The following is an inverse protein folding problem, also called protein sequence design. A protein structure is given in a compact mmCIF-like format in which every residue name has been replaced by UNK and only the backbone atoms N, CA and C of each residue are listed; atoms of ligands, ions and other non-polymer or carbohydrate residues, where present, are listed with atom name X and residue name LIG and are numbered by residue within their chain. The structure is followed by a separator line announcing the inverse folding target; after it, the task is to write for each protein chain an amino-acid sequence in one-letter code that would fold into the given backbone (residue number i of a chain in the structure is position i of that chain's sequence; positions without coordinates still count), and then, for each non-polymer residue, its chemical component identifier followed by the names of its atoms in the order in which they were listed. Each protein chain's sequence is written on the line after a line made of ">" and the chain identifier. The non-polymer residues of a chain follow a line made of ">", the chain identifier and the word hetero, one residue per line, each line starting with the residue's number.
data_IF_696916767999
#
_entry.id   IF_696916767999
#
_cell.length_a   1.000
_cell.length_b   1.000
_cell.length_c   1.000
_cell.angle_alpha   90.00
_cell.angle_beta   90.00
_cell.angle_gamma   90.00
#
_symmetry.space_group_name_H-M   'P 1'
#
loop_
_entity.id
_entity.type
_entity.pdbx_description
1 polymer ?
#
# COMPACT_ATOMS: atom_id res chain seq x y z
N UNK A 1 -39.23 4.73 -5.47
CA UNK A 1 -38.12 4.54 -4.98
C UNK A 1 -37.03 3.38 -5.51
N UNK A 2 -37.14 2.20 -5.53
CA UNK A 2 -36.23 1.79 -6.80
C UNK A 2 -36.43 1.95 -8.52
N UNK A 3 -37.64 2.04 -8.76
CA UNK A 3 -38.00 2.32 -9.83
C UNK A 3 -37.27 4.18 -10.10
N UNK A 4 -37.29 4.63 -9.69
CA UNK A 4 -36.88 6.21 -9.82
C UNK A 4 -35.61 6.15 -9.95
N UNK A 5 -34.95 5.87 -8.95
CA UNK A 5 -32.84 5.71 -8.71
C UNK A 5 -32.84 5.31 -10.01
N UNK A 6 -33.37 3.20 -10.14
CA UNK A 6 -32.72 2.86 -12.17
C UNK A 6 -33.59 3.45 -12.96
N UNK A 7 -34.46 4.21 -13.22
CA UNK A 7 -34.46 5.31 -14.50
C UNK A 7 -33.46 5.99 -14.03
N UNK A 8 -33.51 7.25 -13.37
CA UNK A 8 -31.92 8.33 -13.27
C UNK A 8 -30.86 7.78 -13.60
N UNK A 9 -30.59 6.71 -12.53
CA UNK A 9 -29.05 5.77 -13.52
C UNK A 9 -28.67 5.72 -14.57
N UNK A 10 -29.97 4.66 -15.12
CA UNK A 10 -30.22 4.61 -16.47
C UNK A 10 -29.72 5.63 -17.59
N UNK A 11 -30.09 7.17 -17.71
CA UNK A 11 -29.98 8.29 -17.54
C UNK A 11 -28.76 8.61 -17.50
N UNK A 12 -28.48 8.99 -16.75
CA UNK A 12 -26.50 8.84 -16.09
C UNK A 12 -26.09 8.12 -17.37
N UNK A 13 -26.09 6.71 -17.73
CA UNK A 13 -25.57 6.02 -18.58
C UNK A 13 -25.79 5.86 -19.84
N UNK A 14 -26.82 7.03 -20.31
CA UNK A 14 -27.52 7.36 -21.54
C UNK A 14 -28.31 5.83 -22.25
N UNK A 15 -28.64 5.23 -21.16
CA UNK A 15 -29.39 3.75 -21.47
C UNK A 15 -30.78 3.78 -21.52
N UNK A 16 -31.87 3.54 -21.70
CA UNK A 16 -33.25 3.05 -21.25
C UNK A 16 -33.53 2.18 -20.64
N UNK A 17 -34.05 1.95 -19.12
CA UNK A 17 -34.41 0.92 -18.28
C UNK A 17 -35.07 -0.17 -19.38
N UNK A 18 -35.48 -0.35 -19.89
CA UNK A 18 -35.92 -1.30 -20.77
C UNK A 18 -34.70 -2.00 -21.75
N UNK A 19 -33.51 -1.21 -22.33
CA UNK A 19 -32.78 -1.38 -23.03
C UNK A 19 -32.09 -1.91 -21.91
N UNK A 20 -31.32 -1.59 -21.08
CA UNK A 20 -30.75 -2.10 -19.57
C UNK A 20 -31.00 -3.62 -19.10
N UNK A 21 -32.31 -3.68 -19.08
CA UNK A 21 -32.96 -4.57 -18.39
C UNK A 21 -32.64 -6.13 -19.90
N UNK A 22 -33.31 -5.75 -20.86
CA UNK A 22 -32.97 -6.59 -22.09
C UNK A 22 -31.33 -7.20 -21.88
N UNK A 23 -30.43 -6.13 -22.33
CA UNK A 23 -28.89 -6.08 -21.96
C UNK A 23 -28.84 -7.93 -20.47
N UNK A 24 -29.45 -7.44 -20.01
CA UNK A 24 -29.30 -8.57 -18.14
C UNK A 24 -30.23 -9.54 -18.35
N UNK A 25 -30.58 -9.76 -20.04
CA UNK A 25 -31.89 -10.85 -20.00
C UNK A 25 -32.80 -10.82 -18.93
N UNK A 26 -33.64 -9.61 -18.77
CA UNK A 26 -34.33 -9.72 -17.45
C UNK A 26 -36.24 -9.23 -18.37
N UNK A 27 -36.93 -9.84 -17.93
CA UNK A 27 -38.13 -10.02 -18.95
C UNK A 27 -38.88 -8.64 -18.61
N UNK A 28 -39.65 -8.28 -19.74
CA UNK A 28 -40.57 -7.09 -19.97
C UNK A 28 -41.26 -7.08 -18.82
N UNK A 29 -42.00 -8.48 -18.18
CA UNK A 29 -43.14 -8.16 -17.01
C UNK A 29 -42.54 -7.68 -15.94
N UNK A 30 -41.33 -8.11 -15.16
CA UNK A 30 -40.58 -7.91 -14.78
C UNK A 30 -40.41 -6.46 -14.62
N UNK A 31 -39.55 -5.83 -15.36
CA UNK A 31 -39.81 -4.54 -15.18
C UNK A 31 -40.80 -3.65 -15.34
N UNK A 32 -42.17 -4.22 -15.84
CA UNK A 32 -43.30 -3.61 -15.69
C UNK A 32 -44.22 -3.50 -14.21
N UNK A 33 -43.47 -4.65 -13.67
CA UNK A 33 -43.47 -4.90 -12.12
C UNK A 33 -42.79 -3.72 -11.35
N UNK A 34 -41.76 -3.65 -11.55
CA UNK A 34 -40.72 -2.79 -10.89
C UNK A 34 -41.25 -1.42 -11.38
N UNK A 35 -42.01 -0.54 -12.30
CA UNK A 35 -42.97 0.49 -12.38
C UNK A 35 -43.67 0.64 -11.21
N UNK A 36 -44.52 -0.77 -11.26
CA UNK A 36 -45.93 -0.93 -10.19
C UNK A 36 -45.32 -0.65 -8.64
N UNK A 37 -44.10 -0.51 -8.54
CA UNK A 37 -43.17 -0.61 -7.09
C UNK A 37 -43.21 -1.90 -6.33
N UNK A 38 -42.94 -2.90 -7.47
CA UNK A 38 -42.05 -4.63 -6.71
C UNK A 38 -40.94 -4.32 -6.86
N UNK A 39 -39.95 -5.22 -5.85
CA UNK A 39 -38.89 -4.86 -5.66
C UNK A 39 -38.24 -5.76 -6.58
N UNK A 40 -37.38 -5.53 -6.87
CA UNK A 40 -36.26 -6.53 -8.04
C UNK A 40 -35.75 -7.77 -6.57
N UNK A 41 -35.58 -9.16 -7.23
CA UNK A 41 -34.51 -9.47 -6.37
C UNK A 41 -33.24 -9.57 -6.01
N UNK A 42 -32.67 -9.79 -5.01
CA UNK A 42 -31.06 -9.23 -4.39
C UNK A 42 -29.97 -9.44 -5.52
N UNK A 43 -30.33 -10.94 -6.17
CA UNK A 43 -29.02 -10.82 -7.12
C UNK A 43 -29.16 -9.80 -8.54
N UNK A 44 -30.57 -9.47 -8.67
CA UNK A 44 -30.84 -8.59 -9.73
C UNK A 44 -30.49 -7.49 -9.45
N UNK A 45 -30.82 -6.76 -8.42
CA UNK A 45 -30.24 -5.55 -7.98
C UNK A 45 -28.60 -5.28 -7.76
N UNK A 46 -27.85 -6.35 -7.62
CA UNK A 46 -26.38 -6.54 -7.73
C UNK A 46 -26.19 -6.47 -9.33
N UNK A 47 -26.87 -7.81 -10.36
CA UNK A 47 -26.38 -7.56 -11.69
C UNK A 47 -26.66 -5.67 -12.06
N UNK A 48 -27.73 -5.32 -11.68
CA UNK A 48 -28.28 -3.68 -12.28
C UNK A 48 -27.24 -2.95 -12.26
N UNK A 49 -26.57 -2.67 -10.36
CA UNK A 49 -26.15 -2.19 -9.45
C UNK A 49 -24.28 -1.96 -10.72
N UNK A 50 -23.67 -3.39 -10.93
CA UNK A 50 -22.97 -3.57 -11.29
C UNK A 50 -22.82 -2.69 -12.90
N UNK A 51 -24.15 -3.01 -13.86
CA UNK A 51 -24.02 -2.88 -15.05
C UNK A 51 -24.42 -1.09 -15.14
N UNK A 52 -25.15 -0.15 -13.86
CA UNK A 52 -24.96 1.02 -14.02
C UNK A 52 -23.73 1.66 -12.99
N UNK A 53 -22.99 1.11 -12.58
CA UNK A 53 -21.70 1.62 -11.46
C UNK A 53 -22.24 2.40 -10.63
N UNK A 54 -23.12 2.01 -9.84
CA UNK A 54 -23.74 2.32 -8.42
C UNK A 54 -23.78 1.37 -7.34
N UNK A 55 -23.68 1.53 -5.99
CA UNK A 55 -24.22 0.34 -4.78
C UNK A 55 -25.46 -0.20 -5.26
N UNK A 56 -25.73 -1.49 -4.81
CA UNK A 56 -26.73 -2.02 -4.45
C UNK A 56 -27.61 -1.84 -3.07
N UNK A 57 -26.87 -0.76 -2.45
CA UNK A 57 -27.46 -0.42 -1.51
C UNK A 57 -28.20 1.32 -1.77
N UNK A 58 -27.50 2.09 -2.84
CA UNK A 58 -27.75 3.50 -3.25
C UNK A 58 -29.35 2.49 -4.25
N UNK A 59 -29.35 1.32 -4.69
CA UNK A 59 -30.88 1.39 -5.66
C UNK A 59 -32.05 1.12 -4.69
N UNK A 60 -31.78 0.51 -3.48
CA UNK A 60 -32.11 0.01 -1.86
C UNK A 60 -33.03 1.21 -0.56
N UNK A 61 -31.74 1.65 -0.94
CA UNK A 61 -31.92 3.23 0.19
C UNK A 61 -33.05 4.13 -0.33
N UNK A 62 -33.29 4.86 1.14
CA UNK A 62 -34.19 6.28 1.14
C UNK A 62 -33.34 7.33 0.71
N UNK A 63 -31.93 7.39 0.94
CA UNK A 63 -30.94 8.66 0.44
C UNK A 63 -30.82 8.63 -0.93
N UNK A 64 -30.90 10.04 -0.96
CA UNK A 64 -31.15 10.73 -2.17
C UNK A 64 -29.27 10.79 -2.76
N UNK A 65 -28.21 10.74 -1.68
CA UNK A 65 -26.60 10.92 -2.23
C UNK A 65 -26.46 9.40 -3.17
N UNK A 66 -26.06 10.23 -4.72
CA UNK A 66 -25.90 9.05 -5.47
C UNK A 66 -23.39 8.89 -4.91
N UNK A 67 -23.71 7.97 -4.88
CA UNK A 67 -22.31 7.11 -4.78
C UNK A 67 -22.03 6.82 -6.24
N UNK A 68 -21.25 8.06 -7.35
CA UNK A 68 -21.40 7.70 -8.32
C UNK A 68 -19.88 6.93 -8.64
N UNK A 69 -20.00 5.73 -8.76
CA UNK A 69 -18.67 4.22 -8.70
C UNK A 69 -18.16 4.38 -10.31
N UNK A 70 -18.71 4.79 -11.06
CA UNK A 70 -18.37 5.33 -12.07
C UNK A 70 -17.00 6.43 -12.11
N UNK A 71 -17.35 7.80 -11.35
CA UNK A 71 -16.50 8.44 -11.66
C UNK A 71 -15.48 7.40 -10.96
N UNK A 72 -15.43 6.86 -10.35
CA UNK A 72 -14.24 5.45 -9.69
C UNK A 72 -13.50 4.31 -10.20
N UNK A 73 -13.95 4.01 -11.32
CA UNK A 73 -13.47 3.32 -12.23
C UNK A 73 -12.45 2.49 -11.81
N UNK A 74 -11.80 3.64 -11.32
CA UNK A 74 -9.88 2.97 -11.29
C UNK A 74 -9.55 1.84 -9.89
N UNK A 75 -10.86 2.44 -8.47
CA UNK A 75 -11.03 2.05 -7.51
C UNK A 75 -11.85 0.88 -7.46
N UNK A 76 -12.30 0.80 -8.52
CA UNK A 76 -13.64 -0.63 -9.13
C UNK A 76 -12.24 -1.58 -8.72
N UNK A 77 -11.92 -1.56 -9.92
CA UNK A 77 -10.64 -2.30 -10.48
C UNK A 77 -10.01 -2.73 -9.69
N UNK A 78 -9.46 -1.82 -8.67
CA UNK A 78 -8.36 -1.88 -7.25
C UNK A 78 -9.41 -2.83 -6.35
N UNK A 79 -10.54 -2.69 -6.27
CA UNK A 79 -11.60 -3.90 -5.18
C UNK A 79 -11.98 -5.09 -5.87
N UNK A 80 -12.11 -4.85 -7.19
CA UNK A 80 -12.08 -6.34 -7.78
C UNK A 80 -10.90 -6.94 -7.34
N UNK A 81 -9.39 -6.62 -7.44
CA UNK A 81 -8.48 -6.90 -7.76
C UNK A 81 -7.76 -7.53 -5.84
N UNK A 82 -8.72 -6.51 -5.07
CA UNK A 82 -8.65 -6.78 -3.50
C UNK A 82 -8.22 -8.24 -3.12
N UNK A 83 -8.92 -9.20 -3.34
CA UNK A 83 -9.42 -10.29 -3.38
C UNK A 83 -8.39 -11.23 -3.62
N UNK A 84 -7.62 -11.46 -4.41
CA UNK A 84 -6.35 -11.73 -5.18
C UNK A 84 -5.35 -11.70 -4.21
N UNK A 85 -4.87 -10.45 -3.68
CA UNK A 85 -3.75 -9.89 -2.89
C UNK A 85 -4.21 -10.21 -1.80
N UNK A 86 -5.11 -10.29 -1.05
CA UNK A 86 -5.51 -11.08 0.43
C UNK A 86 -5.11 -12.59 0.36
N UNK A 87 -5.49 -12.98 -0.41
CA UNK A 87 -5.16 -15.04 -0.76
C UNK A 87 -3.70 -15.04 -0.81
N UNK A 88 -3.07 -14.09 -1.16
CA UNK A 88 -1.25 -13.81 -1.41
C UNK A 88 -1.02 -13.41 -0.25
N UNK A 89 -1.29 -12.71 0.54
CA UNK A 89 -0.83 -12.27 1.95
C UNK A 89 0.18 -13.24 2.92
N UNK A 90 0.86 -13.40 3.53
CA UNK A 90 1.70 -14.28 3.50
C UNK A 90 2.12 -13.38 5.33
N UNK A 91 1.81 -14.52 6.77
CA UNK A 91 2.29 -13.96 8.11
C UNK A 91 3.99 -13.56 7.62
N UNK A 92 4.31 -12.96 8.56
CA UNK A 92 5.91 -12.98 8.98
C UNK A 92 6.51 -14.30 9.06
N UNK A 93 7.81 -14.57 8.80
CA UNK A 93 8.51 -15.61 9.64
C UNK A 93 9.31 -15.64 10.33
N UNK A 94 9.50 -16.86 11.72
CA UNK A 94 10.29 -16.10 12.46
C UNK A 94 11.51 -15.71 11.97
N UNK A 95 12.54 -14.97 12.57
CA UNK A 95 13.17 -14.01 11.82
C UNK A 95 14.36 -14.53 12.58
N UNK A 96 15.37 -15.53 12.52
CA UNK A 96 16.20 -15.92 13.08
C UNK A 96 17.39 -14.79 13.80
N UNK A 97 18.07 -15.28 15.04
CA UNK A 97 19.35 -14.72 15.48
C UNK A 97 20.34 -14.34 14.24
N UNK A 98 20.92 -15.17 13.29
CA UNK A 98 21.82 -14.93 12.45
C UNK A 98 21.04 -14.21 11.26
N UNK A 99 19.75 -14.69 10.84
CA UNK A 99 19.20 -13.73 9.45
C UNK A 99 18.95 -11.90 10.43
N UNK A 100 18.71 -11.50 11.35
CA UNK A 100 18.74 -10.29 12.21
C UNK A 100 20.25 -9.64 12.17
N UNK A 101 21.09 -10.36 12.60
CA UNK A 101 22.19 -10.09 12.51
C UNK A 101 22.84 -9.22 11.48
N UNK A 102 22.64 -10.20 10.33
CA UNK A 102 23.47 -9.58 8.88
C UNK A 102 22.24 -8.65 8.27
N UNK A 103 21.27 -8.71 8.18
CA UNK A 103 20.15 -7.38 8.66
C UNK A 103 20.89 -6.36 9.24
N UNK A 104 21.09 -6.48 10.44
CA UNK A 104 22.14 -5.17 11.21
C UNK A 104 23.19 -4.60 10.70
N UNK A 105 24.20 -5.74 9.94
CA UNK A 105 25.11 -5.34 9.34
C UNK A 105 25.26 -4.87 8.06
N UNK A 106 24.32 -5.16 7.23
CA UNK A 106 23.87 -4.60 5.68
C UNK A 106 23.46 -3.27 6.15
N UNK A 107 22.80 -2.76 7.12
CA UNK A 107 21.79 -1.89 7.27
C UNK A 107 22.91 -0.68 8.56
N UNK A 108 23.83 -1.23 8.50
CA UNK A 108 25.09 -0.58 9.76
C UNK A 108 24.08 0.08 10.79
N UNK A 109 23.61 -0.75 11.61
CA UNK A 109 22.75 -0.36 12.70
C UNK A 109 23.05 -1.53 13.83
N UNK A 110 22.73 -1.47 15.17
CA UNK A 110 22.79 -1.94 15.82
C UNK A 110 21.71 -3.05 16.26
N UNK A 111 22.30 -4.38 16.44
CA UNK A 111 21.15 -5.21 16.45
C UNK A 111 19.86 -5.29 17.17
N UNK A 112 19.67 -4.23 18.49
CA UNK A 112 18.89 -3.92 19.47
C UNK A 112 17.82 -2.92 18.76
N UNK A 113 18.53 -1.74 17.99
CA UNK A 113 18.04 -1.07 17.57
C UNK A 113 16.98 -1.87 16.72
N UNK A 114 17.10 -2.63 15.87
CA UNK A 114 16.15 -3.28 15.38
C UNK A 114 14.88 -3.88 15.92
N UNK A 115 15.15 -4.18 17.17
CA UNK A 115 14.28 -4.77 18.41
C UNK A 115 13.28 -3.99 19.10
N UNK A 116 13.62 -2.73 19.04
CA UNK A 116 13.38 -1.78 20.33
C UNK A 116 12.74 -0.41 19.02
N UNK A 117 10.89 -0.38 19.01
CA UNK A 117 10.63 0.63 18.87
C UNK A 117 10.72 2.01 19.44
N UNK A 118 10.98 1.78 20.58
CA UNK A 118 11.18 3.34 21.43
C UNK A 118 12.96 4.02 21.14
N UNK A 119 13.42 3.37 20.30
CA UNK A 119 14.86 3.88 19.54
C UNK A 119 14.52 4.63 18.12
N UNK A 120 13.85 6.09 18.36
CA UNK A 120 13.61 6.74 17.30
C UNK A 120 14.66 7.06 16.34
N UNK A 121 15.58 7.32 16.72
CA UNK A 121 16.71 7.87 15.53
C UNK A 121 17.82 7.23 15.01
N UNK A 122 18.05 6.38 14.28
CA UNK A 122 18.68 6.35 13.17
C UNK A 122 20.09 6.73 12.91
N UNK A 123 21.49 5.93 13.69
CA UNK A 123 22.46 6.48 13.62
C UNK A 123 23.84 5.66 12.60
N UNK A 124 24.09 5.66 11.53
CA UNK A 124 25.00 4.22 11.16
C UNK A 124 26.09 4.42 11.87
N UNK A 125 26.43 3.30 11.74
CA UNK A 125 27.67 2.78 12.76
C UNK A 125 28.87 3.09 12.04
N UNK A 126 29.21 2.93 10.66
CA UNK A 126 29.87 3.01 10.08
C UNK A 126 31.50 1.93 10.22
N UNK A 127 30.57 0.59 10.69
CA UNK A 127 31.12 -0.36 10.86
C UNK A 127 31.03 -1.58 10.16
N UNK A 128 30.21 -1.11 9.08
CA UNK A 128 29.57 -2.40 8.03
C UNK A 128 30.74 -2.55 7.23
N UNK A 129 31.13 -3.76 7.01
CA UNK A 129 31.90 -4.31 6.18
C UNK A 129 31.74 -4.23 5.10
N UNK A 130 33.31 -3.62 4.28
CA UNK A 130 32.94 -3.25 2.72
C UNK A 130 32.44 -4.15 1.96
N UNK A 131 31.55 -3.74 1.03
CA UNK A 131 30.55 -4.88 -0.35
C UNK A 131 29.13 -5.16 0.29
N UNK A 132 29.26 -5.44 1.64
CA UNK A 132 27.92 -5.99 2.25
C UNK A 132 27.18 -4.93 2.13
N UNK A 133 27.03 -4.10 2.06
CA UNK A 133 25.85 -3.32 1.19
C UNK A 133 25.26 -3.28 0.03
N UNK A 134 26.49 -4.08 -1.09
CA UNK A 134 25.73 -4.73 -2.23
C UNK A 134 25.44 -6.09 -2.06
N UNK A 135 25.16 -6.70 -0.76
CA UNK A 135 24.56 -8.23 -0.69
C UNK A 135 23.11 -8.02 -1.42
N UNK A 136 22.65 -8.40 -2.37
CA UNK A 136 21.38 -8.61 -3.22
C UNK A 136 20.34 -9.52 -2.47
N UNK A 137 21.41 -10.75 -1.67
CA UNK A 137 20.15 -11.22 -1.05
C UNK A 137 19.80 -10.77 0.51
N UNK A 138 20.34 -10.16 0.96
CA UNK A 138 19.98 -9.70 2.03
C UNK A 138 18.93 -8.83 2.10
N UNK A 139 19.30 -7.66 0.67
CA UNK A 139 18.41 -6.74 0.21
C UNK A 139 16.84 -7.40 0.08
N UNK A 140 16.87 -8.38 -0.60
CA UNK A 140 16.07 -9.24 -0.74
C UNK A 140 14.99 -9.81 0.43
N UNK A 141 16.02 -10.32 1.52
CA UNK A 141 15.21 -10.57 2.85
C UNK A 141 14.60 -9.43 3.74
N UNK A 142 15.50 -8.03 3.04
CA UNK A 142 14.55 -6.96 3.90
C UNK A 142 13.02 -6.86 2.74
N UNK A 143 12.99 -6.78 1.54
CA UNK A 143 11.99 -7.14 0.91
C UNK A 143 10.86 -7.61 1.34
N UNK A 144 11.05 -9.20 1.70
CA UNK A 144 10.38 -9.90 1.94
C UNK A 144 9.71 -9.63 3.79
N UNK A 145 10.44 -8.70 4.61
CA UNK A 145 10.12 -8.16 5.59
C UNK A 145 8.88 -7.16 5.41
N UNK A 146 9.74 -6.36 4.05
CA UNK A 146 8.34 -5.31 3.91
C UNK A 146 6.75 -5.51 3.41
N UNK A 147 7.11 -6.79 2.76
CA UNK A 147 6.25 -7.50 2.06
C UNK A 147 5.31 -8.07 2.69
N UNK A 148 5.33 -8.64 3.85
CA UNK A 148 4.86 -9.55 4.67
C UNK A 148 3.93 -9.51 5.74
N UNK A 149 3.27 -9.52 6.24
CA UNK A 149 2.19 -9.14 7.54
C UNK A 149 2.82 -9.19 8.86
N UNK A 150 3.03 -8.04 9.62
CA UNK A 150 4.12 -8.00 10.43
C UNK A 150 2.69 -8.58 11.75
N UNK A 151 2.79 -9.97 11.80
CA UNK A 151 1.78 -10.61 12.93
C UNK A 151 2.62 -10.81 14.24
N UNK A 152 3.76 -10.87 14.42
CA UNK A 152 4.49 -10.33 15.69
C UNK A 152 5.00 -9.36 16.57
N UNK A 153 5.37 -9.28 17.24
CA UNK A 153 6.68 -8.12 17.91
C UNK A 153 7.48 -8.11 17.34
N UNK A 154 8.34 -9.27 17.28
CA UNK A 154 9.86 -8.90 16.97
C UNK A 154 9.57 -8.04 15.21
N UNK A 155 8.94 -9.16 14.59
CA UNK A 155 8.86 -8.59 13.26
C UNK A 155 7.85 -7.30 13.34
N UNK A 156 7.06 -7.02 13.58
CA UNK A 156 6.81 -5.43 13.40
C UNK A 156 7.45 -4.06 13.68
N UNK A 157 8.46 -4.52 14.75
CA UNK A 157 9.88 -3.66 15.15
C UNK A 157 10.70 -3.56 14.19
N UNK A 158 10.86 -5.21 13.39
CA UNK A 158 12.42 -5.10 12.72
C UNK A 158 11.85 -4.36 11.43
N UNK A 159 10.51 -4.14 11.17
CA UNK A 159 9.73 -3.77 9.68
C UNK A 159 9.71 -2.12 10.09
N UNK A 160 8.92 -1.80 11.32
CA UNK A 160 9.12 -0.27 11.56
C UNK A 160 10.86 0.35 11.51
N UNK A 161 11.89 -0.34 12.28
CA UNK A 161 13.21 0.31 12.02
C UNK A 161 13.37 0.18 10.81
N UNK A 162 13.54 -0.41 9.89
CA UNK A 162 14.01 -0.48 8.35
C UNK A 162 13.00 0.18 7.81
N UNK A 163 11.98 0.59 8.36
CA UNK A 163 11.27 2.26 7.81
C UNK A 163 12.08 3.92 8.50
N UNK A 164 12.06 3.62 9.74
CA UNK A 164 12.86 4.56 10.14
C UNK A 164 14.45 4.78 9.14
N UNK A 165 15.00 3.90 8.94
CA UNK A 165 16.52 3.90 8.26
C UNK A 165 15.93 4.29 6.63
N UNK A 166 15.23 3.46 6.70
CA UNK A 166 14.68 4.41 4.64
C UNK A 166 14.03 5.90 5.21
N UNK A 167 13.31 6.03 6.23
CA UNK A 167 12.85 7.75 5.80
C UNK A 167 14.74 8.68 6.37
N UNK A 168 15.49 8.17 7.41
CA UNK A 168 16.72 8.95 7.46
C UNK A 168 17.52 9.27 6.14
N UNK A 169 17.62 7.83 5.44
CA UNK A 169 18.10 8.06 4.19
C UNK A 169 17.84 9.04 3.18
N UNK A 170 16.82 9.16 2.85
CA UNK A 170 15.58 10.30 2.46
C UNK A 170 16.13 11.80 3.06
N UNK A 171 16.09 11.85 4.15
CA UNK A 171 16.39 13.23 4.80
C UNK A 171 17.79 13.64 5.03
N UNK A 172 18.91 12.68 4.88
CA UNK A 172 19.99 12.94 5.04
C UNK A 172 20.67 13.93 3.81
N UNK A 173 20.09 13.62 2.73
CA UNK A 173 20.44 14.30 1.81
C UNK A 173 20.07 15.58 1.53
N UNK A 174 20.58 16.58 2.12
CA UNK A 174 20.89 17.97 2.06
C UNK A 174 20.47 18.69 0.53
N UNK A 175 21.24 17.66 -0.13
CA UNK A 175 20.54 19.01 -1.54
C UNK A 175 19.55 18.66 -2.59
N UNK A 176 19.09 17.04 -1.61
CA UNK A 176 17.74 17.18 -2.10
C UNK A 176 16.20 17.65 -2.76
N UNK A 177 16.16 18.37 -1.34
CA UNK A 177 15.00 19.26 -0.63
C UNK A 177 14.36 18.37 -0.33
N UNK A 178 14.40 17.06 -0.04
CA UNK A 178 13.26 15.92 0.99
C UNK A 178 12.73 16.79 2.43
N UNK A 179 12.20 17.05 2.66
CA UNK A 179 11.97 17.26 3.68
C UNK A 179 10.20 16.17 4.25
N UNK A 180 10.17 15.73 5.78
CA UNK A 180 9.03 15.04 6.23
C UNK A 180 7.64 15.19 5.42
N UNK A 181 7.61 16.65 5.83
CA UNK A 181 6.26 17.67 5.59
C UNK A 181 5.98 16.77 3.75
N UNK A 182 7.56 17.18 2.76
CA UNK A 182 7.09 16.71 1.78
C UNK A 182 6.55 15.00 1.31
N UNK A 183 7.68 14.27 2.28
CA UNK A 183 6.73 12.92 2.32
C UNK A 183 5.93 12.84 2.98
N UNK A 184 5.01 13.45 3.80
CA UNK A 184 3.06 12.98 4.10
C UNK A 184 2.70 13.87 3.34
N UNK A 185 2.93 14.42 2.00
CA UNK A 185 2.43 14.59 0.97
C UNK A 185 1.98 13.52 -0.56
N UNK A 186 2.93 12.80 -0.36
CA UNK A 186 2.78 11.73 -1.21
C UNK A 186 1.20 10.84 -0.67
N UNK A 187 0.76 11.30 -2.25
CA UNK A 187 -0.87 10.74 -2.12
C UNK A 187 -1.40 9.18 -2.02
N UNK A 188 -0.41 8.30 -2.01
CA UNK A 188 -0.04 6.95 -2.59
C UNK A 188 0.38 6.16 -0.35
N UNK A 189 0.87 7.33 -0.17
CA UNK A 189 1.19 6.61 1.29
C UNK A 189 0.43 7.30 2.44
N UNK A 190 -0.35 6.54 3.75
CA UNK A 190 -0.81 7.00 4.55
C UNK A 190 -0.11 8.47 5.35
N UNK A 191 -0.07 9.47 5.19
CA UNK A 191 0.14 10.24 5.99
C UNK A 191 0.69 10.05 7.62
N UNK A 192 -0.61 9.19 8.50
CA UNK A 192 -0.35 8.79 9.74
C UNK A 192 0.25 8.07 10.02
N UNK A 193 0.17 7.21 8.79
CA UNK A 193 1.77 6.03 9.36
C UNK A 193 2.68 6.37 9.33
N UNK A 194 3.31 7.11 8.10
CA UNK A 194 4.61 8.40 8.24
C UNK A 194 4.91 8.82 9.01
N UNK A 195 4.21 9.16 10.06
CA UNK A 195 4.04 10.15 11.21
C UNK A 195 4.19 9.61 12.23
N UNK A 196 3.89 8.16 12.78
CA UNK A 196 4.00 7.11 13.40
C UNK A 196 5.49 6.57 13.22
N UNK A 197 6.05 6.50 12.58
CA UNK A 197 7.40 5.58 11.79
C UNK A 197 8.58 6.92 12.88
N UNK A 198 8.11 8.28 12.20
CA UNK A 198 8.67 9.50 12.37
C UNK A 198 8.98 9.59 13.82
N UNK A 199 8.18 9.85 14.39
CA UNK A 199 7.20 10.39 16.25
C UNK A 199 7.36 9.42 16.95
N UNK A 200 7.25 8.23 16.85
CA UNK A 200 6.65 7.33 17.81
C UNK A 200 5.24 8.04 18.20
N UNK A 201 4.35 8.99 17.92
CA UNK A 201 3.13 8.84 18.30
C UNK A 201 2.31 7.80 17.42
N UNK A 202 1.87 6.90 18.34
CA UNK A 202 0.63 6.14 18.13
C UNK A 202 -0.79 6.39 17.44
N UNK A 203 -0.90 6.28 16.50
CA UNK A 203 -2.63 6.77 15.94
C UNK A 203 -3.56 6.06 16.43
N UNK A 204 -4.88 6.91 16.64
CA UNK A 204 -5.76 6.08 17.68
C UNK A 204 -6.37 4.75 16.46
N UNK A 205 -6.33 4.97 15.34
CA UNK A 205 -6.66 3.70 14.40
C UNK A 205 -5.06 3.07 14.35
N UNK A 206 -4.73 1.62 15.24
CA UNK A 206 -3.80 0.81 15.17
C UNK A 206 -3.31 0.25 14.30
N UNK A 207 -3.85 0.22 13.00
CA UNK A 207 -4.26 -0.16 11.68
C UNK A 207 -2.74 0.79 11.08
N UNK A 208 -2.27 2.03 11.44
CA UNK A 208 -1.51 3.04 11.11
C UNK A 208 -0.19 3.01 11.56
N UNK A 209 -0.37 2.22 12.56
CA UNK A 209 0.86 1.81 13.90
C UNK A 209 1.95 0.58 13.46
N UNK A 210 2.52 0.62 11.95
CA UNK A 210 3.31 -0.25 11.72
C UNK A 210 3.75 0.11 10.81
N UNK A 211 5.39 -0.21 10.33
CA UNK A 211 6.17 0.25 9.10
C UNK A 211 5.61 0.44 7.99
N UNK A 212 6.65 0.56 6.93
CA UNK A 212 6.42 0.62 5.74
C UNK A 212 6.10 -0.69 5.16
N UNK A 213 5.58 -0.54 4.06
CA UNK A 213 5.14 -2.00 3.57
C UNK A 213 6.00 -1.48 2.19
N UNK A 214 6.13 -3.17 1.20
CA UNK A 214 6.77 -3.14 0.26
C UNK A 214 6.76 -1.77 -1.00
N UNK A 215 5.14 -1.93 -1.04
CA UNK A 215 4.41 -0.85 -2.04
C UNK A 215 4.52 0.46 -1.91
N UNK A 216 4.55 0.75 -0.15
CA UNK A 216 5.13 1.95 0.39
C UNK A 216 6.49 2.53 0.12
N UNK A 217 7.51 1.41 0.13
CA UNK A 217 8.95 1.33 -0.35
C UNK A 217 8.88 1.72 -1.89
N UNK A 218 8.50 1.11 -2.85
CA UNK A 218 8.15 1.39 -4.32
C UNK A 218 7.56 2.75 -4.58
N UNK A 219 6.68 2.79 -3.81
CA UNK A 219 6.34 4.75 -4.22
C UNK A 219 7.58 5.54 -3.33
N UNK A 220 8.29 5.63 -2.76
CA UNK A 220 9.54 6.22 -2.13
C UNK A 220 10.62 6.34 -2.70
N UNK A 221 11.04 5.03 -3.30
CA UNK A 221 11.99 5.34 -4.60
C UNK A 221 11.44 5.63 -5.43
N UNK A 222 10.62 5.62 -6.06
CA UNK A 222 9.88 6.35 -7.14
C UNK A 222 9.40 7.84 -7.20
N UNK A 223 9.36 8.17 -6.11
CA UNK A 223 9.27 9.63 -6.39
C UNK A 223 10.38 10.75 -5.47
N UNK A 224 11.32 9.87 -4.75
CA UNK A 224 12.69 10.52 -4.30
C UNK A 224 13.77 10.06 -5.60
N UNK A 225 13.25 9.29 -6.39
CA UNK A 225 14.04 8.60 -7.34
C UNK A 225 15.78 7.86 -6.69
N UNK A 226 15.67 7.96 -5.50
CA UNK A 226 17.14 6.89 -5.20
C UNK A 226 16.47 5.57 -5.24
N UNK A 227 17.62 4.85 -5.87
CA UNK A 227 17.82 3.58 -5.75
C UNK A 227 17.21 2.50 -4.28
N UNK A 228 16.54 1.39 -4.44
CA UNK A 228 16.35 0.58 -2.85
C UNK A 228 17.88 0.23 -2.48
N UNK A 229 18.91 0.11 -2.62
CA UNK A 229 20.34 0.64 -2.19
C UNK A 229 20.80 1.25 -1.42
N UNK A 230 20.41 2.93 -1.84
CA UNK A 230 20.78 4.12 -1.40
C UNK A 230 19.75 4.26 0.17
N UNK A 231 18.50 3.64 -0.19
CA UNK A 231 17.43 3.32 0.90
C UNK A 231 17.39 2.87 1.98
N UNK A 232 18.15 1.52 1.52
CA UNK A 232 18.28 0.79 3.27
C UNK A 232 19.91 1.24 3.18
N UNK A 233 21.34 1.69 3.08
CA UNK A 233 22.19 1.55 2.99
C UNK A 233 23.09 2.98 3.09
N UNK A 234 22.46 3.94 2.55
CA UNK A 234 23.10 5.65 1.91
C UNK A 234 24.13 5.45 1.21
N UNK A 235 23.97 3.93 0.36
CA UNK A 235 25.14 4.24 -0.66
C UNK A 235 24.73 4.11 -1.88
N UNK A 236 24.45 4.49 -2.98
CA UNK A 236 24.73 4.61 -4.35
C UNK A 236 25.67 4.25 -5.37
N UNK A 237 24.88 3.13 -6.15
CA UNK A 237 25.77 2.53 -7.19
C UNK A 237 27.33 2.52 -7.81
N UNK A 238 26.98 3.98 -8.02
CA UNK A 238 28.64 4.40 -8.79
C UNK A 238 29.75 4.37 -7.90
N UNK A 239 29.55 3.96 -5.97
CA UNK A 239 30.46 3.91 -5.66
C UNK A 239 30.99 2.12 -6.07
N UNK A 240 29.60 1.36 -6.37
CA UNK A 240 30.07 -0.05 -6.71
C UNK A 240 30.85 -0.51 -7.71
N UNK A 241 30.60 0.27 -8.96
CA UNK A 241 31.99 0.30 -10.19
C UNK A 241 32.98 0.65 -9.54
N UNK A 242 33.50 1.60 -8.51
CA UNK A 242 34.62 2.19 -7.73
C UNK A 242 35.14 1.10 -6.84
N UNK A 243 34.17 0.65 -6.33
CA UNK A 243 34.84 -1.05 -5.28
C UNK A 243 35.33 -2.55 -6.36
N UNK A 244 34.69 -2.29 -6.95
CA UNK A 244 34.75 -3.67 -8.56
C UNK A 244 36.39 -3.16 -9.00
N UNK A 245 36.47 -1.92 -9.07
CA UNK A 245 38.22 -1.39 -9.75
C UNK A 245 39.24 -1.79 -9.08
N UNK A 246 38.82 -1.32 -7.31
CA UNK A 246 39.72 -1.46 -6.18
C UNK A 246 39.64 -2.76 -6.11
N UNK A 247 39.21 -3.80 -6.05
CA UNK A 247 39.12 -5.51 -6.52
C UNK A 247 39.64 -6.25 -7.77
N UNK A 248 39.86 -5.86 -8.51
CA UNK A 248 40.19 -6.48 -9.14
C UNK A 248 41.81 -5.68 -9.27
N UNK A 249 42.09 -5.03 -8.87
CA UNK A 249 43.63 -3.99 -8.47
C UNK A 249 44.74 -4.83 -7.31
N UNK A 250 43.61 -5.85 -6.58
CA UNK A 250 44.60 -6.44 -5.32
C UNK A 250 44.83 -8.08 -5.56
#
# INVERSE_FOLDING_TARGET
>A
MFWDKYVNMCKHVGKSPTGLANELNINKSTVAGWKKGQQPAGNTVYLIAERLGCSADYLLSEDEEDVSLLSKKSAFKSIHAIPQRFVSLISGDPISADELADIAEYLDCDIDFLKDTEKLEYVPLGKRKLGVEFNVNIMHEIFMILDRCADSKLYKSVQIQISRIILHWVLADEDSGWTIEKLYNIKQIDSHKLKYIYTNEADPDSTRNYGLNFTDLTVISRETKYSYQYLLTGTDGDVYREYLKLRDEN
#
